data_IF_209206163562
#
_entry.id   IF_209206163562
#
_cell.length_a   1.000
_cell.length_b   1.000
_cell.length_c   1.000
_cell.angle_alpha   90.00
_cell.angle_beta   90.00
_cell.angle_gamma   90.00
#
_symmetry.space_group_name_H-M   'P 1'
#
loop_
_entity.id
_entity.type
_entity.pdbx_description
1 polymer ?
#
# COMPACT_ATOMS: atom_id res chain seq x y z
N UNK A 1 -2.48 -2.90 -21.51
CA UNK A 1 -2.59 -3.15 -20.03
C UNK A 1 -2.30 -1.51 -19.57
N UNK A 2 -2.69 -1.16 -18.75
CA UNK A 2 -2.76 -0.02 -17.96
C UNK A 2 -2.02 0.16 -16.57
N UNK A 3 -0.93 0.87 -16.43
CA UNK A 3 -0.19 0.47 -15.46
C UNK A 3 -0.13 1.81 -14.47
N UNK A 4 -0.50 1.92 -13.10
CA UNK A 4 -0.55 3.10 -11.82
C UNK A 4 0.48 3.32 -11.11
N UNK A 5 0.96 4.16 -10.48
CA UNK A 5 1.68 3.79 -9.22
C UNK A 5 0.55 3.91 -8.35
N UNK A 6 1.28 2.82 -7.54
CA UNK A 6 0.77 2.43 -6.31
C UNK A 6 0.68 3.47 -5.28
N UNK A 7 -0.10 5.00 -5.24
CA UNK A 7 0.09 5.82 -4.35
C UNK A 7 -0.90 5.72 -2.95
N UNK A 8 -1.67 4.91 -3.09
CA UNK A 8 -2.71 4.60 -2.18
C UNK A 8 -4.19 5.52 -2.43
N UNK A 9 -4.06 5.98 -3.58
CA UNK A 9 -5.09 6.83 -4.08
C UNK A 9 -6.24 5.91 -4.49
N UNK A 10 -7.60 6.70 -4.68
CA UNK A 10 -8.56 5.57 -5.02
C UNK A 10 -8.57 5.84 -7.24
N UNK A 11 -8.43 4.15 -7.55
CA UNK A 11 -8.49 4.44 -9.18
C UNK A 11 -9.94 4.84 -9.74
N UNK A 12 -10.36 5.88 -10.40
CA UNK A 12 -11.26 6.66 -10.71
C UNK A 12 -11.39 6.10 -11.95
N UNK A 13 -12.15 5.71 -12.97
CA UNK A 13 -12.61 5.53 -14.55
C UNK A 13 -13.57 6.19 -15.04
N UNK A 14 -13.32 6.98 -15.78
CA UNK A 14 -14.03 7.96 -16.16
C UNK A 14 -14.31 7.60 -17.73
N UNK A 15 -15.50 6.84 -18.16
CA UNK A 15 -16.03 6.90 -19.29
C UNK A 15 -16.71 7.34 -20.22
N UNK A 16 -15.91 8.28 -21.48
CA UNK A 16 -16.29 9.44 -22.41
C UNK A 16 -16.78 8.50 -23.73
N UNK A 17 -17.37 9.30 -24.34
CA UNK A 17 -18.03 8.92 -25.87
C UNK A 17 -17.10 9.99 -26.86
N UNK A 18 -16.28 8.54 -27.71
CA UNK A 18 -15.65 8.74 -28.90
C UNK A 18 -16.50 9.68 -29.94
N UNK A 19 -17.79 9.92 -30.04
CA UNK A 19 -18.72 10.78 -31.20
C UNK A 19 -18.57 11.71 -30.10
N UNK A 20 -17.86 12.96 -30.82
CA UNK A 20 -17.96 13.98 -29.92
C UNK A 20 -19.19 14.95 -30.65
N UNK A 21 -20.11 14.99 -29.27
CA UNK A 21 -21.06 16.00 -29.05
C UNK A 21 -20.66 17.21 -28.04
N UNK A 22 -20.34 16.29 -26.92
CA UNK A 22 -19.26 17.14 -26.05
C UNK A 22 -18.07 16.47 -25.46
N UNK A 23 -17.07 17.28 -26.12
CA UNK A 23 -15.66 16.97 -26.19
C UNK A 23 -15.09 16.62 -24.06
N UNK A 24 -15.83 17.67 -23.31
CA UNK A 24 -16.09 17.52 -21.90
C UNK A 24 -16.64 16.57 -21.05
N UNK A 25 -17.93 16.29 -21.50
CA UNK A 25 -18.68 14.98 -20.71
C UNK A 25 -18.59 13.91 -20.02
N UNK A 26 -17.96 13.38 -19.21
CA UNK A 26 -18.35 11.92 -18.58
C UNK A 26 -19.36 11.25 -19.01
N UNK A 27 -19.66 10.20 -19.74
CA UNK A 27 -20.78 9.69 -19.75
C UNK A 27 -21.21 9.09 -18.66
N UNK A 28 -19.75 8.36 -17.68
CA UNK A 28 -20.29 8.06 -16.50
C UNK A 28 -18.96 8.37 -15.86
N UNK A 29 -18.98 7.58 -14.36
CA UNK A 29 -17.81 7.38 -13.78
C UNK A 29 -17.91 6.17 -12.89
N UNK A 30 -16.87 5.24 -12.06
CA UNK A 30 -16.88 4.54 -11.46
C UNK A 30 -15.42 4.70 -10.46
N UNK A 31 -15.44 4.12 -8.99
CA UNK A 31 -14.16 3.95 -8.56
C UNK A 31 -14.11 2.46 -8.36
N UNK A 32 -12.66 2.12 -8.40
CA UNK A 32 -12.39 0.42 -8.59
C UNK A 32 -11.62 0.25 -7.38
N UNK A 33 -12.12 -0.56 -6.46
CA UNK A 33 -11.55 -1.37 -5.39
C UNK A 33 -10.13 -1.72 -5.41
N UNK A 34 -9.46 -1.69 -5.27
CA UNK A 34 -7.99 -2.26 -5.38
C UNK A 34 -7.56 -2.64 -4.02
N UNK A 35 -7.42 -1.34 -3.49
CA UNK A 35 -6.23 -1.70 -2.19
C UNK A 35 -7.14 -2.74 -1.39
N UNK A 36 -7.94 -2.85 -1.00
CA UNK A 36 -8.68 -4.29 -0.43
C UNK A 36 -7.79 -5.41 -0.45
N UNK A 37 -7.21 -5.43 -2.26
CA UNK A 37 -6.86 -6.58 -2.89
C UNK A 37 -5.68 -7.40 -1.97
N UNK A 38 -5.29 -8.37 -1.66
CA UNK A 38 -4.25 -8.81 -1.24
C UNK A 38 -3.08 -8.18 -2.18
N UNK A 39 -1.57 -8.36 -1.96
CA UNK A 39 -0.70 -8.34 -2.67
C UNK A 39 -0.50 -9.54 -3.69
N UNK A 40 0.13 -8.96 -4.92
CA UNK A 40 -0.37 -9.38 -6.21
C UNK A 40 -1.14 -10.46 -6.49
N UNK A 41 -2.63 -10.27 -6.25
CA UNK A 41 -3.66 -10.72 -6.52
C UNK A 41 -4.20 -9.33 -7.36
N UNK A 42 -5.15 -10.69 -8.19
CA UNK A 42 -5.92 -10.59 -9.19
C UNK A 42 -7.50 -9.94 -8.64
N UNK A 43 -7.87 -9.23 -9.17
CA UNK A 43 -9.56 -8.99 -9.04
C UNK A 43 -10.10 -8.95 -9.95
N UNK A 44 -11.53 -9.73 -10.54
CA UNK A 44 -12.22 -9.82 -12.06
C UNK A 44 -13.82 -9.28 -11.95
N UNK A 45 -14.11 -7.86 -11.84
CA UNK A 45 -15.52 -7.66 -11.46
C UNK A 45 -16.29 -6.63 -12.64
N UNK A 46 -17.74 -7.03 -12.27
CA UNK A 46 -18.19 -5.69 -12.88
C UNK A 46 -19.01 -4.85 -11.85
N UNK A 47 -18.72 -3.31 -12.14
CA UNK A 47 -18.83 -2.34 -11.67
C UNK A 47 -19.68 -1.55 -12.32
N UNK A 48 -21.04 -0.98 -11.70
CA UNK A 48 -22.16 0.23 -12.41
C UNK A 48 -21.62 1.17 -11.99
N UNK A 49 -21.54 1.79 -13.58
CA UNK A 49 -21.38 3.21 -13.52
C UNK A 49 -22.64 4.03 -12.88
N UNK A 50 -21.27 5.36 -12.22
CA UNK A 50 -22.43 6.11 -11.70
C UNK A 50 -22.90 7.43 -12.74
N UNK A 51 -23.77 7.89 -12.22
CA UNK A 51 -24.43 8.93 -13.23
C UNK A 51 -25.35 8.68 -14.60
N UNK A 52 -25.58 7.43 -14.44
CA UNK A 52 -26.27 6.66 -15.55
C UNK A 52 -27.23 5.55 -15.72
N UNK A 53 -28.30 5.87 -16.57
CA UNK A 53 -29.54 5.16 -16.26
C UNK A 53 -29.25 3.50 -16.35
N UNK A 54 -28.06 3.60 -16.65
CA UNK A 54 -27.48 2.07 -17.18
C UNK A 54 -26.45 1.91 -17.54
N UNK A 55 -25.47 1.11 -17.07
CA UNK A 55 -24.06 1.02 -17.58
C UNK A 55 -23.01 0.11 -16.41
N UNK A 56 -22.45 -0.65 -16.74
CA UNK A 56 -21.47 -1.46 -16.02
C UNK A 56 -20.48 -1.73 -16.89
N UNK A 57 -19.44 -1.51 -16.23
CA UNK A 57 -17.59 -1.77 -16.85
C UNK A 57 -17.46 -3.31 -16.04
N UNK A 58 -16.50 -4.34 -17.08
CA UNK A 58 -15.49 -5.37 -16.69
C UNK A 58 -14.50 -4.68 -16.64
N UNK A 59 -14.07 -5.05 -15.44
CA UNK A 59 -12.02 -4.43 -14.76
C UNK A 59 -11.86 -5.66 -14.26
N UNK A 60 -10.70 -6.39 -14.99
CA UNK A 60 -9.71 -6.96 -14.52
C UNK A 60 -8.56 -6.11 -13.76
N UNK A 61 -8.34 -5.90 -12.76
CA UNK A 61 -7.15 -5.11 -11.36
C UNK A 61 -6.43 -6.27 -10.53
N UNK A 62 -4.93 -6.07 -10.84
CA UNK A 62 -4.19 -6.37 -10.17
C UNK A 62 -3.10 -5.51 -9.20
N UNK A 63 -3.30 -5.79 -7.95
CA UNK A 63 -2.58 -5.16 -6.78
C UNK A 63 -0.98 -5.40 -7.15
N UNK A 64 -0.32 -4.73 -8.02
CA UNK A 64 1.18 -5.27 -7.78
C UNK A 64 2.19 -4.83 -6.46
N UNK A 65 2.79 -5.58 -5.95
CA UNK A 65 3.78 -4.76 -5.28
C UNK A 65 4.66 -5.89 -5.03
N UNK A 66 6.12 -5.07 -5.25
CA UNK A 66 7.28 -6.06 -5.21
C UNK A 66 7.27 -7.14 -4.39
N UNK A 67 7.54 -8.14 -4.63
CA UNK A 67 7.37 -9.17 -4.18
C UNK A 67 9.06 -9.13 -3.21
N UNK A 68 8.64 -9.04 -1.84
CA UNK A 68 9.80 -9.09 -1.05
C UNK A 68 10.05 -10.54 -0.32
N UNK A 69 10.97 -11.06 0.00
CA UNK A 69 11.07 -12.29 -0.11
C UNK A 69 10.42 -12.75 1.49
N UNK A 70 8.96 -13.65 1.25
CA UNK A 70 8.42 -14.35 1.68
C UNK A 70 8.85 -14.57 3.34
N UNK A 71 8.44 -14.36 4.35
CA UNK A 71 8.77 -14.57 5.59
C UNK A 71 7.28 -14.73 6.54
N UNK A 72 7.37 -16.47 6.63
CA UNK A 72 5.76 -16.64 7.69
C UNK A 72 5.39 -15.94 8.47
N UNK A 73 4.05 -15.98 8.97
CA UNK A 73 3.24 -15.53 9.80
C UNK A 73 3.97 -15.89 11.02
N UNK A 74 4.09 -15.00 11.75
CA UNK A 74 3.59 -14.89 13.16
C UNK A 74 4.31 -13.09 13.61
N UNK A 75 2.83 -12.54 13.90
CA UNK A 75 3.43 -10.88 14.16
C UNK A 75 3.62 -10.45 15.06
N UNK A 76 4.31 -9.61 15.39
CA UNK A 76 4.68 -8.65 16.47
C UNK A 76 6.22 -9.09 16.85
N UNK A 77 6.65 -9.95 16.53
CA UNK A 77 8.29 -10.31 16.94
C UNK A 77 9.20 -9.67 15.68
N UNK A 78 8.22 -9.57 14.42
CA UNK A 78 9.13 -9.46 13.03
C UNK A 78 9.78 -8.13 12.59
N UNK A 79 8.78 -6.91 13.71
CA UNK A 79 9.51 -5.78 13.03
C UNK A 79 10.37 -5.30 13.84
N UNK A 80 10.68 -5.74 15.43
CA UNK A 80 11.63 -5.59 16.16
C UNK A 80 13.18 -6.59 16.09
N UNK A 81 12.56 -7.65 15.64
CA UNK A 81 13.78 -8.64 14.73
C UNK A 81 14.72 -8.32 13.97
N UNK A 82 14.00 -7.22 12.67
CA UNK A 82 14.40 -6.90 11.44
C UNK A 82 15.00 -5.61 12.15
N UNK A 83 14.97 -4.43 12.58
CA UNK A 83 15.60 -3.69 13.08
C UNK A 83 16.94 -4.14 13.70
N UNK A 84 16.73 -4.92 14.94
CA UNK A 84 17.99 -5.39 15.46
C UNK A 84 19.30 -6.26 15.01
N UNK A 85 18.27 -6.51 13.60
CA UNK A 85 19.67 -7.54 12.89
C UNK A 85 19.75 -6.56 11.55
N UNK A 86 19.11 -5.67 11.15
CA UNK A 86 20.00 -3.89 10.20
C UNK A 86 20.91 -3.21 11.00
N UNK A 87 20.75 -3.28 12.42
CA UNK A 87 21.33 -2.03 13.28
C UNK A 87 21.85 -3.17 13.56
N UNK A 88 22.51 -4.80 13.75
CA UNK A 88 23.58 -5.68 13.79
C UNK A 88 24.48 -5.70 12.63
N UNK A 89 24.05 -5.73 11.46
CA UNK A 89 24.60 -5.90 10.33
C UNK A 89 25.18 -4.22 9.46
N UNK A 90 24.70 -3.52 10.06
CA UNK A 90 25.35 -2.21 10.26
C UNK A 90 26.55 -1.94 11.01
N UNK A 91 26.57 -2.64 12.42
CA UNK A 91 27.43 -2.71 13.16
C UNK A 91 29.11 -3.45 12.80
N UNK A 92 28.37 -4.38 11.95
CA UNK A 92 29.66 -5.49 11.40
C UNK A 92 30.16 -4.76 10.27
N UNK A 93 29.62 -3.84 9.66
CA UNK A 93 30.22 -3.44 8.67
C UNK A 93 30.96 -2.22 8.95
N UNK A 94 30.68 -1.06 9.41
CA UNK A 94 31.27 -0.29 10.43
C UNK A 94 32.82 -0.57 11.12
N UNK A 95 32.61 -1.76 11.88
CA UNK A 95 33.91 -2.75 12.24
C UNK A 95 34.65 -3.06 11.32
N UNK A 96 34.18 -3.18 10.29
CA UNK A 96 35.25 -3.83 8.75
C UNK A 96 35.46 -3.18 8.39
N UNK A 97 34.70 -2.23 8.29
CA UNK A 97 35.42 -0.78 7.47
C UNK A 97 36.44 0.24 8.03
N UNK A 98 36.12 0.13 9.83
CA UNK A 98 37.29 0.48 10.56
C UNK A 98 38.48 -0.19 10.68
N UNK A 99 38.53 -1.71 10.11
CA UNK A 99 39.63 -2.57 10.64
C UNK A 99 40.44 -2.49 8.79
N UNK A 100 39.18 -2.04 7.85
CA UNK A 100 40.37 -2.30 6.96
C UNK A 100 41.49 -1.06 6.68
N UNK A 101 40.24 0.72 7.05
CA UNK A 101 41.44 1.27 7.17
C UNK A 101 42.39 1.95 7.69
N UNK A 102 42.69 0.76 8.92
CA UNK A 102 43.46 0.82 10.18
C UNK A 102 44.68 0.34 9.04
N UNK A 103 44.14 -1.02 8.31
CA UNK A 103 45.12 -1.66 7.62
C UNK A 103 45.39 -1.12 6.18
N UNK A 104 45.18 -0.32 5.96
CA UNK A 104 45.69 0.76 4.36
C UNK A 104 45.14 0.19 3.34
N UNK A 105 44.15 -0.75 3.28
CA UNK A 105 43.39 -1.90 2.21
C UNK A 105 42.30 -0.61 1.95
N UNK A 106 42.52 0.54 0.70
CA UNK A 106 41.51 1.37 0.03
C UNK A 106 40.41 0.65 -0.62
N UNK A 107 40.94 0.00 -1.70
CA UNK A 107 40.25 -0.75 -2.19
C UNK A 107 39.37 -1.70 -1.28
N UNK A 108 39.73 -2.60 -0.64
CA UNK A 108 38.37 -3.16 0.28
C UNK A 108 37.59 -2.56 1.27
N UNK A 109 37.99 -0.75 1.58
CA UNK A 109 37.26 0.16 2.18
C UNK A 109 36.45 0.82 0.98
N UNK A 110 36.60 0.56 -0.42
CA UNK A 110 35.77 1.42 -1.27
C UNK A 110 34.56 0.47 -1.79
N UNK A 111 34.44 -1.26 -1.69
CA UNK A 111 34.08 -2.36 -1.87
C UNK A 111 32.75 -2.63 -0.80
N UNK A 112 33.57 -2.17 0.61
CA UNK A 112 32.35 -2.48 1.73
C UNK A 112 31.41 -0.53 2.05
N UNK A 113 31.75 0.37 1.42
CA UNK A 113 31.19 1.50 1.21
C UNK A 113 30.11 0.87 0.12
N UNK A 114 30.35 0.75 -1.08
CA UNK A 114 29.16 0.75 -1.93
C UNK A 114 28.53 -0.46 -1.56
N UNK A 115 28.74 -1.23 -0.51
CA UNK A 115 27.84 -2.77 0.26
C UNK A 115 27.08 -2.21 0.78
N UNK A 116 27.29 -0.83 1.79
CA UNK A 116 26.73 -0.02 2.69
C UNK A 116 25.61 0.90 1.90
N UNK A 117 25.67 1.49 0.52
CA UNK A 117 25.33 2.55 0.01
C UNK A 117 24.07 1.27 -0.50
N UNK A 118 24.51 0.74 -1.07
CA UNK A 118 23.05 -0.48 -1.15
C UNK A 118 22.48 -0.81 -0.70
N UNK A 119 22.95 -0.96 1.00
CA UNK A 119 21.88 -1.67 1.80
C UNK A 119 21.34 -0.27 2.45
N UNK A 120 21.39 1.34 2.28
CA UNK A 120 20.91 2.25 2.90
C UNK A 120 20.11 1.91 2.21
N UNK A 121 20.03 2.22 0.42
CA UNK A 121 18.80 3.13 -0.46
C UNK A 121 17.80 1.36 -0.01
N UNK A 122 18.28 0.00 0.24
CA UNK A 122 17.07 -0.72 0.83
C UNK A 122 16.32 -0.31 1.94
N UNK A 123 17.48 0.22 3.29
CA UNK A 123 16.60 0.63 3.99
C UNK A 123 15.50 1.83 4.01
N UNK A 124 16.03 2.69 3.28
CA UNK A 124 14.65 4.23 2.51
C UNK A 124 13.72 3.19 1.95
N UNK A 125 13.93 2.67 1.26
CA UNK A 125 12.43 1.55 0.12
C UNK A 125 11.84 1.06 1.40
N UNK A 126 12.23 0.37 2.29
CA UNK A 126 11.36 0.00 3.47
C UNK A 126 10.92 0.23 4.76
N UNK A 127 11.77 2.12 4.66
CA UNK A 127 11.14 3.14 5.41
C UNK A 127 10.01 3.83 4.73
N UNK A 128 10.02 3.71 3.39
CA UNK A 128 8.82 4.00 2.32
C UNK A 128 7.89 3.99 2.30
N UNK A 129 8.07 2.43 2.54
CA UNK A 129 6.85 1.50 2.47
C UNK A 129 6.25 1.42 3.81
N UNK A 130 6.76 1.33 4.89
CA UNK A 130 6.38 1.63 6.35
C UNK A 130 5.27 2.76 6.69
N UNK A 131 6.08 4.05 6.30
CA UNK A 131 5.28 5.02 5.68
C UNK A 131 3.74 5.42 5.43
N UNK A 132 4.37 4.49 3.95
CA UNK A 132 2.68 4.37 3.27
C UNK A 132 1.54 3.38 4.16
N UNK A 133 1.94 1.97 4.72
CA UNK A 133 1.48 1.60 5.69
C UNK A 133 0.35 2.11 6.43
N UNK A 134 1.16 3.11 7.28
CA UNK A 134 0.99 4.15 8.04
C UNK A 134 0.04 4.72 7.92
N UNK A 135 0.29 5.28 6.67
CA UNK A 135 -0.50 6.35 6.26
C UNK A 135 -2.22 5.78 5.64
N UNK A 136 -2.31 4.61 5.27
CA UNK A 136 -3.40 3.68 4.85
C UNK A 136 -4.15 3.68 6.06
N UNK A 137 -3.04 3.21 7.32
CA UNK A 137 -3.35 2.47 8.19
C UNK A 137 -4.78 3.87 9.01
N UNK A 138 -4.33 5.08 8.92
CA UNK A 138 -4.71 6.06 9.53
C UNK A 138 -5.65 6.32 8.88
N UNK A 139 -5.68 6.61 7.80
CA UNK A 139 -7.25 6.39 6.95
C UNK A 139 -8.24 5.81 7.33
N UNK A 140 -7.84 4.67 7.20
CA UNK A 140 -9.23 3.37 8.09
C UNK A 140 -9.49 3.77 8.90
N UNK A 141 -8.39 4.17 9.83
CA UNK A 141 -9.61 4.08 11.53
C UNK A 141 -10.45 5.78 11.53
N UNK A 142 -10.11 6.65 10.05
CA UNK A 142 -9.98 7.87 9.86
C UNK A 142 -12.22 7.67 9.44
N UNK A 143 -12.00 6.61 8.12
CA UNK A 143 -13.30 6.24 7.69
C UNK A 143 -14.22 5.13 8.29
N UNK A 144 -13.54 4.84 9.19
CA UNK A 144 -14.32 3.99 10.37
C UNK A 144 -14.76 5.02 11.41
N UNK A 145 -14.11 5.61 11.71
CA UNK A 145 -14.77 6.55 12.77
C UNK A 145 -15.88 7.20 12.62
N UNK A 146 -16.00 7.46 10.95
CA UNK A 146 -17.28 8.42 10.37
C UNK A 146 -18.24 7.69 10.15
N UNK A 147 -17.92 6.33 9.70
CA UNK A 147 -18.60 5.57 9.67
C UNK A 147 -19.59 5.02 11.02
N UNK A 148 -19.10 5.05 12.05
CA UNK A 148 -19.43 5.00 13.41
C UNK A 148 -20.48 6.14 14.05
N UNK A 149 -19.72 7.38 13.58
CA UNK A 149 -20.97 8.61 14.02
C UNK A 149 -22.29 8.89 12.81
N UNK A 150 -22.04 8.53 11.75
CA UNK A 150 -23.22 8.44 10.46
C UNK A 150 -24.12 7.45 10.79
N UNK A 151 -23.80 6.24 11.90
CA UNK A 151 -24.29 4.98 12.14
C UNK A 151 -25.49 5.66 12.49
N UNK A 152 -27.26 4.97 12.13
CA UNK A 152 -28.41 5.66 12.32
C UNK A 152 -28.23 5.27 14.02
N UNK A 153 -29.25 5.54 14.80
CA UNK A 153 -29.00 5.31 16.40
C UNK A 153 -30.29 4.31 16.74
N UNK A 154 -29.29 2.80 17.04
CA UNK A 154 -29.43 1.48 17.46
C UNK A 154 -31.02 1.93 17.97
N UNK A 155 -32.17 1.50 17.36
CA UNK A 155 -33.70 2.16 18.48
C UNK A 155 -33.85 0.48 19.07
N UNK A 156 -32.87 0.86 20.33
CA UNK A 156 -33.20 -0.14 21.82
C UNK A 156 -34.84 -0.72 21.17
N UNK A 157 -35.33 -1.54 20.86
CA UNK A 157 -36.06 -2.23 21.20
C UNK A 157 -37.39 -2.39 22.31
N UNK A 158 -37.35 -1.39 23.47
CA UNK A 158 -38.28 -1.88 24.54
C UNK A 158 -39.03 -2.89 24.31
N UNK A 159 -39.19 -3.91 24.12
CA UNK A 159 -40.26 -4.98 24.30
C UNK A 159 -41.29 -3.94 25.09
N UNK A 160 -42.61 -3.39 24.83
CA UNK A 160 -43.56 -2.93 25.44
C UNK A 160 -44.51 -4.24 25.20
N UNK A 161 -44.15 -5.63 26.30
CA UNK A 161 -45.33 -6.40 26.88
C UNK A 161 -46.03 -5.73 27.78
N UNK A 162 -47.36 -5.82 26.44
CA UNK A 162 -48.86 -5.50 27.47
C UNK A 162 -49.60 -6.68 27.60
N UNK A 163 -49.79 -7.17 29.29
CA UNK A 163 -50.63 -7.79 29.35
C UNK A 163 -51.29 -7.12 30.85
#
# INVERSE_FOLDING_TARGET
MLEFPDDGSPLELHVKDHNALLPGSSIGDCVVEYQRLPPNQTSDKWIPLQGVKRGEIHVRVTRRVPEQPKRTSSDSEGYLSNSHKLTGQLKQMMSKLRSSVEGGNLDTVSLALSEMESVAETQEEYMVQLETEQMLLLNKIKELGEEILNAPPVLERRSSAAI
#
